data_IF_260739097834
#
_entry.id   IF_260739097834
#
_cell.length_a   1.000
_cell.length_b   1.000
_cell.length_c   1.000
_cell.angle_alpha   90.00
_cell.angle_beta   90.00
_cell.angle_gamma   90.00
#
_symmetry.space_group_name_H-M   'P 1'
#
loop_
_entity.id
_entity.type
_entity.pdbx_description
1 polymer ?
#
# COMPACT_ATOMS: atom_id res chain seq x y z
N UNK A 1 1.04 16.10 -8.78
CA UNK A 1 0.62 14.82 -7.84
C UNK A 1 -0.20 15.52 -6.22
N UNK A 2 -0.93 16.50 -6.32
CA UNK A 2 -1.08 16.90 -5.00
C UNK A 2 -1.76 15.66 -3.94
N UNK A 3 -0.75 15.69 -2.77
CA UNK A 3 -0.74 14.58 -1.66
C UNK A 3 -0.68 13.46 -1.74
N UNK A 4 -0.16 12.71 -3.38
CA UNK A 4 0.62 11.08 -3.96
C UNK A 4 1.54 11.46 -2.42
N UNK A 5 1.47 10.05 -2.14
CA UNK A 5 2.73 9.53 -1.22
C UNK A 5 2.91 8.68 -2.36
N UNK A 6 4.30 8.70 -2.47
CA UNK A 6 5.25 8.16 -3.25
C UNK A 6 6.87 7.32 -2.07
N UNK A 7 7.50 6.61 -2.47
CA UNK A 7 8.13 6.11 -2.16
C UNK A 7 9.02 5.11 -3.19
N UNK A 8 10.78 6.08 -2.67
CA UNK A 8 11.17 5.93 -3.62
C UNK A 8 12.29 4.68 -3.03
N UNK A 9 12.90 3.55 -4.00
CA UNK A 9 13.61 2.10 -3.32
C UNK A 9 14.92 2.58 -4.77
N UNK A 10 16.16 2.99 -3.88
CA UNK A 10 17.42 3.05 -4.51
C UNK A 10 18.29 3.05 -3.16
N UNK A 11 19.05 2.25 -3.67
CA UNK A 11 20.59 2.15 -2.93
C UNK A 11 21.33 3.77 -3.01
N UNK A 12 21.48 4.06 -4.20
CA UNK A 12 22.26 5.16 -4.38
C UNK A 12 21.64 6.56 -4.03
N UNK A 13 22.48 7.04 -2.74
CA UNK A 13 21.83 8.37 -1.38
C UNK A 13 21.88 9.51 -2.94
N UNK A 14 22.39 9.68 -3.64
CA UNK A 14 22.58 10.76 -4.47
C UNK A 14 21.18 10.70 -5.16
N UNK A 15 21.15 9.84 -6.32
CA UNK A 15 20.04 9.94 -7.26
C UNK A 15 19.01 9.91 -6.42
N UNK A 16 18.42 8.81 -5.31
CA UNK A 16 17.35 8.63 -4.46
C UNK A 16 17.08 10.09 -3.90
N UNK A 17 18.07 10.96 -3.75
CA UNK A 17 17.65 12.64 -2.72
C UNK A 17 17.34 13.32 -4.10
N UNK A 18 17.85 13.23 -4.94
CA UNK A 18 17.33 14.30 -6.18
C UNK A 18 15.98 14.09 -6.58
N UNK A 19 15.53 12.35 -6.93
CA UNK A 19 14.14 12.11 -7.14
C UNK A 19 13.58 12.35 -6.16
N UNK A 20 13.77 12.44 -5.21
CA UNK A 20 12.67 13.03 -3.77
C UNK A 20 12.33 14.25 -4.08
N UNK A 21 13.18 15.19 -4.33
CA UNK A 21 13.10 16.43 -3.90
C UNK A 21 12.40 16.87 -5.43
N UNK A 22 12.58 16.45 -6.67
CA UNK A 22 12.06 16.37 -7.91
C UNK A 22 10.33 16.38 -7.86
N UNK A 23 10.20 15.06 -6.50
CA UNK A 23 8.44 14.79 -6.65
C UNK A 23 7.96 15.24 -5.35
N UNK A 24 8.74 16.34 -4.38
CA UNK A 24 8.27 17.51 -3.67
C UNK A 24 7.93 18.24 -4.40
N UNK A 25 8.89 18.92 -4.86
CA UNK A 25 8.74 20.44 -6.30
C UNK A 25 7.21 19.93 -6.35
N UNK A 26 6.49 18.67 -6.94
CA UNK A 26 5.79 18.62 -7.80
C UNK A 26 4.45 18.34 -7.04
N UNK A 27 4.92 18.62 -5.75
CA UNK A 27 3.06 18.12 -4.78
C UNK A 27 3.25 16.91 -3.94
N UNK A 28 3.93 16.24 -4.48
CA UNK A 28 4.16 14.66 -3.66
C UNK A 28 4.77 14.86 -2.39
N UNK A 29 4.05 13.93 -1.67
CA UNK A 29 4.89 13.26 -0.52
C UNK A 29 6.12 12.03 -0.84
N UNK A 30 7.17 12.44 -0.57
CA UNK A 30 8.45 11.56 -0.85
C UNK A 30 9.13 10.97 -0.32
N UNK A 31 9.09 9.56 0.10
CA UNK A 31 10.13 9.31 1.35
C UNK A 31 11.29 7.91 0.17
N UNK A 32 12.29 8.45 0.49
CA UNK A 32 13.96 7.39 0.22
C UNK A 32 13.93 6.21 1.18
N UNK A 33 13.86 5.05 0.61
CA UNK A 33 14.19 3.75 0.95
C UNK A 33 15.49 3.21 0.56
N UNK A 34 16.37 2.78 1.29
CA UNK A 34 17.90 2.31 0.63
C UNK A 34 17.75 0.74 0.03
N UNK A 35 16.88 -0.24 0.47
CA UNK A 35 16.39 -1.39 0.21
C UNK A 35 15.37 -2.13 0.10
N UNK A 36 15.03 -3.35 -0.02
CA UNK A 36 13.70 -3.91 -0.38
C UNK A 36 13.07 -4.46 0.95
N UNK A 37 14.24 -4.75 1.82
CA UNK A 37 13.87 -5.13 2.81
C UNK A 37 13.61 -4.10 4.49
N UNK A 38 13.90 -3.31 3.90
CA UNK A 38 13.54 -1.97 4.44
C UNK A 38 12.23 -1.31 4.28
N UNK A 39 12.03 -1.38 2.90
CA UNK A 39 10.43 -1.45 1.91
C UNK A 39 9.06 -2.20 2.92
N UNK A 40 9.89 -3.34 3.00
CA UNK A 40 8.62 -4.04 3.95
C UNK A 40 8.56 -3.62 4.98
N UNK A 41 9.48 -3.89 5.93
CA UNK A 41 9.31 -2.97 7.24
C UNK A 41 8.60 -2.06 7.00
N UNK A 42 8.49 -0.86 6.19
CA UNK A 42 8.00 0.41 6.56
C UNK A 42 6.45 0.43 6.02
N UNK A 43 6.08 -0.85 4.84
CA UNK A 43 4.69 -1.15 4.41
C UNK A 43 4.16 -1.81 5.73
N UNK A 44 4.76 -2.69 6.20
CA UNK A 44 3.84 -3.21 7.61
C UNK A 44 3.37 -1.94 8.65
N UNK A 45 4.02 -1.28 8.72
CA UNK A 45 3.40 0.36 9.26
C UNK A 45 2.67 0.96 8.63
N UNK A 46 3.13 1.62 7.72
CA UNK A 46 2.26 3.02 6.51
C UNK A 46 2.39 2.47 5.41
N UNK A 47 1.90 3.33 4.73
CA UNK A 47 1.50 2.87 2.90
C UNK A 47 2.07 4.55 2.44
N UNK A 48 2.01 3.25 0.39
CA UNK A 48 2.32 4.45 -0.44
C UNK A 48 0.76 4.43 -1.51
N UNK A 49 1.38 5.56 -2.29
CA UNK A 49 0.47 4.93 -3.23
C UNK A 49 1.27 4.70 -4.11
N UNK A 50 2.29 4.79 -4.19
CA UNK A 50 3.21 4.57 -5.55
C UNK A 50 4.53 4.03 -4.93
N UNK A 51 5.10 3.16 -5.39
CA UNK A 51 6.54 2.58 -5.01
C UNK A 51 6.87 2.88 -6.53
N UNK A 52 8.68 4.14 -6.52
CA UNK A 52 9.53 4.11 -7.76
C UNK A 52 10.53 3.17 -7.10
N UNK A 53 11.04 1.98 -7.95
CA UNK A 53 11.90 0.88 -7.67
C UNK A 53 12.90 0.54 -8.54
N UNK A 54 13.79 0.89 -7.88
CA UNK A 54 15.30 0.64 -8.73
C UNK A 54 15.09 -1.39 -8.89
N UNK A 55 15.38 -2.12 -10.01
CA UNK A 55 15.93 -3.29 -10.17
C UNK A 55 17.00 -3.64 -9.58
N UNK A 56 18.24 -3.29 -10.01
CA UNK A 56 19.31 -3.63 -9.22
C UNK A 56 20.00 -3.28 -7.93
N UNK A 57 19.26 -3.87 -6.90
CA UNK A 57 18.93 -3.15 -5.63
C UNK A 57 20.45 -4.65 -4.69
N UNK A 58 20.86 -4.12 -4.12
CA UNK A 58 21.50 -5.30 -3.45
C UNK A 58 20.52 -5.92 -2.04
N UNK A 59 20.69 -7.23 -2.23
CA UNK A 59 19.86 -7.98 -1.44
C UNK A 59 18.96 -8.88 -2.18
N UNK A 60 17.03 -8.49 -2.16
CA UNK A 60 16.44 -9.04 -2.73
C UNK A 60 16.23 -7.59 -3.97
N UNK A 61 16.27 -8.95 -5.21
CA UNK A 61 15.88 -7.76 -6.65
C UNK A 61 14.75 -6.78 -6.95
N UNK A 62 14.82 -6.05 -7.45
CA UNK A 62 13.46 -5.19 -7.71
C UNK A 62 12.10 -6.04 -8.54
N UNK A 63 13.16 -7.03 -9.16
CA UNK A 63 12.20 -8.00 -10.09
C UNK A 63 10.70 -8.82 -8.94
N UNK A 64 11.83 -9.58 -8.39
CA UNK A 64 11.31 -10.46 -7.10
C UNK A 64 10.63 -9.33 -6.07
N UNK A 65 10.72 -8.21 -5.70
CA UNK A 65 10.14 -7.30 -5.20
C UNK A 65 8.90 -7.06 -5.54
N UNK A 66 8.83 -6.99 -7.08
CA UNK A 66 7.93 -6.13 -7.87
C UNK A 66 6.21 -7.33 -7.83
N UNK A 67 7.09 -8.61 -8.01
CA UNK A 67 5.79 -9.73 -8.11
C UNK A 67 5.53 -9.79 -5.97
N UNK A 68 6.22 -9.90 -5.44
CA UNK A 68 5.60 -9.75 -4.25
C UNK A 68 4.71 -8.20 -3.39
N UNK A 69 5.27 -7.13 -4.33
CA UNK A 69 4.43 -5.98 -4.25
C UNK A 69 2.99 -6.20 -4.53
N UNK A 70 3.45 -6.97 -5.48
CA UNK A 70 1.60 -6.98 -6.14
C UNK A 70 0.34 -7.99 -5.54
N UNK A 71 1.35 -9.16 -4.78
CA UNK A 71 0.45 -10.09 -3.61
C UNK A 71 -0.37 -9.52 -3.03
N UNK A 72 0.60 -8.69 -2.32
CA UNK A 72 0.20 -7.60 -1.34
C UNK A 72 -1.01 -6.48 -1.56
N UNK A 73 -0.58 -5.96 -2.64
CA UNK A 73 -1.14 -4.74 -2.82
C UNK A 73 -1.56 -4.06 -3.80
N UNK A 74 -2.49 -2.86 -4.25
CA UNK A 74 -2.18 -2.83 -5.76
C UNK A 74 -1.61 -1.31 -5.71
N UNK A 75 -0.86 -1.23 -4.82
CA UNK A 75 0.16 0.04 -5.10
C UNK A 75 0.37 0.23 -6.32
N UNK A 76 0.49 1.71 -7.26
CA UNK A 76 1.54 1.70 -8.29
C UNK A 76 3.07 1.26 -8.01
N UNK A 77 3.07 0.51 -9.76
CA UNK A 77 4.67 0.10 -9.17
C UNK A 77 5.26 0.76 -10.52
N UNK A 78 6.57 1.35 -10.45
CA UNK A 78 7.42 1.95 -11.32
C UNK A 78 8.84 2.00 -11.24
N UNK A 79 9.07 0.59 -11.97
CA UNK A 79 10.47 0.50 -11.90
C UNK A 79 11.22 1.22 -12.72
N UNK A 80 12.36 1.74 -12.20
CA UNK A 80 13.77 2.78 -12.82
C UNK A 80 15.23 2.20 -12.85
N UNK A 81 15.72 1.61 -13.53
CA UNK A 81 16.91 0.87 -13.68
C UNK A 81 17.84 1.05 -14.68
N UNK A 82 19.12 0.85 -14.46
CA UNK A 82 19.90 0.52 -15.59
C UNK A 82 19.84 -0.41 -16.82
N UNK A 83 19.35 -1.46 -16.63
CA UNK A 83 18.40 -2.52 -17.32
C UNK A 83 17.50 -1.87 -18.40
N UNK A 84 18.01 -1.79 -19.64
CA UNK A 84 17.00 -1.36 -20.87
C UNK A 84 16.80 -2.31 -21.77
N UNK A 85 17.50 -3.32 -21.48
CA UNK A 85 16.79 -4.27 -23.28
C UNK A 85 15.46 -4.39 -22.96
N UNK A 86 14.90 -4.35 -24.29
CA UNK A 86 13.22 -5.38 -24.08
C UNK A 86 13.01 -6.37 -23.26
N UNK A 87 13.82 -7.47 -23.23
CA UNK A 87 13.55 -8.33 -22.95
C UNK A 87 13.39 -7.98 -20.78
N UNK A 88 14.28 -7.45 -20.52
CA UNK A 88 14.81 -6.64 -18.93
C UNK A 88 13.07 -5.62 -18.70
N UNK A 89 12.32 -5.59 -19.94
CA UNK A 89 11.36 -4.44 -19.61
C UNK A 89 9.80 -5.34 -19.60
N UNK A 90 9.90 -6.48 -20.62
CA UNK A 90 8.75 -7.42 -20.32
C UNK A 90 8.99 -8.01 -19.33
N UNK A 91 10.07 -8.26 -19.18
CA UNK A 91 10.13 -9.24 -17.62
C UNK A 91 9.38 -8.53 -16.43
N UNK A 92 9.64 -6.84 -16.53
CA UNK A 92 9.40 -6.37 -15.27
C UNK A 92 8.19 -5.98 -15.17
N UNK A 93 7.49 -5.90 -16.77
CA UNK A 93 5.62 -5.58 -17.02
C UNK A 93 5.20 -6.91 -16.20
N UNK A 94 5.82 -8.01 -16.94
CA UNK A 94 5.00 -9.28 -16.66
C UNK A 94 5.05 -9.62 -14.79
N UNK A 95 6.06 -9.14 -14.27
CA UNK A 95 6.44 -8.96 -13.10
C UNK A 95 4.90 -8.49 -12.07
N UNK A 96 4.54 -7.20 -12.86
CA UNK A 96 3.38 -6.67 -12.25
C UNK A 96 3.72 -5.14 -12.00
N UNK A 97 4.86 -4.73 -12.81
CA UNK A 97 5.30 -3.45 -12.85
C UNK A 97 4.02 -2.50 -13.67
N UNK A 98 3.24 -1.28 -13.36
CA UNK A 98 2.55 -0.60 -13.99
C UNK A 98 3.12 0.48 -15.40
N UNK A 99 4.82 1.00 -14.90
CA UNK A 99 5.60 0.99 -15.65
C UNK A 99 7.13 0.87 -15.88
N UNK A 100 7.86 1.09 -16.81
CA UNK A 100 9.23 0.43 -16.78
C UNK A 100 9.97 1.94 -17.42
N UNK A 101 11.08 2.56 -16.90
CA UNK A 101 11.75 3.17 -17.24
C UNK A 101 13.39 2.82 -17.43
N UNK A 102 14.31 3.24 -18.37
CA UNK A 102 15.52 3.00 -18.00
C UNK A 102 16.60 4.12 -17.85
N UNK A 103 17.40 3.68 -17.26
CA UNK A 103 18.28 5.09 -17.00
C UNK A 103 19.37 4.67 -18.10
N UNK A 104 20.44 6.25 -18.34
CA UNK A 104 19.45 7.19 -18.12
C UNK A 104 18.31 7.81 -18.06
N UNK A 105 17.26 8.79 -17.17
CA UNK A 105 16.43 9.13 -17.32
C UNK A 105 16.09 11.07 -16.86
N UNK A 106 15.75 11.36 -17.64
CA UNK A 106 15.31 12.66 -17.33
C UNK A 106 14.44 12.52 -16.45
N UNK A 107 14.42 13.63 -14.91
CA UNK A 107 13.34 13.61 -14.54
C UNK A 107 11.91 13.96 -14.67
N UNK A 108 11.99 14.47 -15.29
CA UNK A 108 10.13 15.37 -15.70
C UNK A 108 9.98 13.96 -16.69
N UNK A 109 10.53 13.23 -17.10
CA UNK A 109 10.04 11.94 -17.79
C UNK A 109 8.83 10.92 -16.72
N UNK A 110 9.91 10.94 -15.43
CA UNK A 110 9.81 10.09 -14.37
C UNK A 110 8.19 10.79 -13.96
N UNK A 111 8.48 12.21 -13.21
CA UNK A 111 7.54 12.47 -12.87
C UNK A 111 5.93 12.70 -13.59
N UNK A 112 5.88 13.02 -15.06
CA UNK A 112 5.41 12.60 -15.81
C UNK A 112 4.17 11.09 -16.11
N UNK A 113 5.29 10.10 -15.94
CA UNK A 113 4.67 8.97 -15.96
C UNK A 113 4.22 8.79 -14.65
N UNK A 114 4.69 8.77 -12.95
CA UNK A 114 4.13 8.96 -12.15
C UNK A 114 2.61 9.89 -12.00
N UNK A 115 2.65 10.89 -12.98
CA UNK A 115 1.45 11.69 -12.28
C UNK A 115 0.47 10.96 -13.00
N UNK A 116 0.54 10.43 -14.78
CA UNK A 116 -0.10 9.48 -15.23
C UNK A 116 -0.88 8.69 -14.79
N UNK A 117 0.20 7.82 -13.89
CA UNK A 117 0.13 6.32 -13.21
C UNK A 117 -1.54 7.35 -11.84
N UNK A 118 -0.83 8.01 -11.41
CA UNK A 118 -1.89 8.60 -9.85
C UNK A 118 -3.12 8.90 -10.35
N UNK A 119 -3.01 9.52 -11.41
CA UNK A 119 -4.48 9.59 -12.27
C UNK A 119 -5.18 8.62 -12.33
N UNK A 120 -4.73 7.36 -13.22
CA UNK A 120 -5.22 6.19 -13.45
C UNK A 120 -5.28 5.36 -12.49
N UNK A 121 -4.98 5.79 -11.29
CA UNK A 121 -5.62 4.59 -9.96
C UNK A 121 -6.60 5.52 -9.23
N UNK A 122 -6.68 6.77 -9.27
CA UNK A 122 -7.27 7.54 -8.90
C UNK A 122 -9.16 7.64 -9.72
N UNK A 123 -8.95 7.35 -11.01
CA UNK A 123 -10.12 7.24 -11.90
C UNK A 123 -10.27 5.81 -11.50
N UNK A 124 -9.41 4.64 -11.18
CA UNK A 124 -10.10 3.41 -10.83
C UNK A 124 -10.55 3.39 -9.28
N UNK A 125 -10.58 3.79 -8.54
CA UNK A 125 -10.97 4.64 -7.39
C UNK A 125 -12.26 4.96 -7.51
N UNK A 126 -12.91 6.22 -8.34
CA UNK A 126 -13.65 6.67 -8.41
C UNK A 126 -14.66 5.73 -9.39
N UNK A 127 -14.76 5.58 -9.95
CA UNK A 127 -15.40 3.82 -10.81
C UNK A 127 -15.78 3.17 -10.00
N UNK A 128 -14.97 2.43 -9.01
CA UNK A 128 -15.46 1.57 -8.13
C UNK A 128 -16.27 2.33 -6.89
N UNK A 129 -16.42 3.42 -6.65
CA UNK A 129 -17.58 4.32 -5.95
C UNK A 129 -18.52 4.31 -6.77
N UNK A 130 -18.97 4.32 -7.98
CA UNK A 130 -20.20 4.61 -8.32
C UNK A 130 -20.87 3.74 -8.43
N UNK A 131 -20.26 2.49 -8.75
CA UNK A 131 -20.81 0.96 -9.02
C UNK A 131 -20.77 0.38 -7.67
N UNK A 132 -20.50 1.39 -6.32
CA UNK A 132 -20.90 0.20 -5.12
C UNK A 132 -22.40 0.52 -4.55
N UNK A 133 -22.85 -0.76 -4.07
CA UNK A 133 -24.18 -0.17 -4.14
C UNK A 133 -24.77 0.33 -2.69
N UNK A 134 -25.48 1.05 -2.32
CA UNK A 134 -25.91 1.74 -1.03
C UNK A 134 -25.80 1.31 -0.15
N UNK A 135 -25.13 2.77 0.72
CA UNK A 135 -24.46 2.29 1.85
C UNK A 135 -25.34 1.38 2.96
N UNK A 136 -25.63 0.16 3.18
CA UNK A 136 -26.58 -0.18 4.09
C UNK A 136 -26.11 0.24 5.73
N UNK A 137 -26.90 0.04 6.62
CA UNK A 137 -26.18 0.81 7.95
C UNK A 137 -24.77 -0.40 8.80
N UNK A 138 -24.05 -0.38 7.80
CA UNK A 138 -22.72 -1.19 8.64
C UNK A 138 -21.52 -1.09 7.65
N UNK A 139 -21.01 -1.34 8.68
CA UNK A 139 -19.14 -1.28 8.23
C UNK A 139 -19.16 -2.01 7.21
N UNK A 140 -18.18 -1.53 5.90
CA UNK A 140 -17.93 -2.32 4.79
C UNK A 140 -16.82 -1.85 4.02
N UNK A 141 -16.19 -2.83 3.76
CA UNK A 141 -14.94 -2.48 2.67
C UNK A 141 -15.80 -2.08 0.92
N UNK A 142 -14.93 -1.05 0.58
CA UNK A 142 -15.47 -0.56 -0.88
C UNK A 142 -14.13 -0.33 -1.58
N UNK A 143 -14.43 -0.15 -2.76
CA UNK A 143 -13.43 -0.21 -3.62
C UNK A 143 -12.50 -1.38 -3.91
N UNK A 144 -12.45 -2.32 -4.40
CA UNK A 144 -11.62 -3.58 -4.14
C UNK A 144 -10.87 -4.06 -2.77
N UNK A 145 -11.70 -3.12 -1.75
CA UNK A 145 -11.21 -3.07 0.07
C UNK A 145 -10.28 -1.67 0.24
N UNK A 146 -10.16 -0.53 -0.66
CA UNK A 146 -8.98 0.51 -0.93
C UNK A 146 -10.28 1.51 0.39
N UNK A 147 -11.45 1.42 0.72
CA UNK A 147 -11.97 2.31 1.14
C UNK A 147 -12.93 1.72 2.59
N UNK A 148 -12.42 2.02 3.15
CA UNK A 148 -13.69 1.50 4.84
C UNK A 148 -14.93 2.67 4.46
N UNK A 149 -16.20 2.43 4.72
CA UNK A 149 -16.95 3.15 4.60
C UNK A 149 -17.75 2.50 6.31
N UNK A 150 -18.26 3.54 6.89
CA UNK A 150 -18.80 3.36 8.04
C UNK A 150 -20.54 4.02 7.55
N UNK A 151 -21.43 3.29 8.82
CA UNK A 151 -22.87 3.11 9.15
C UNK A 151 -22.91 4.66 8.98
N UNK A 152 -22.45 5.62 9.09
CA UNK A 152 -23.00 7.34 9.12
C UNK A 152 -22.99 7.68 7.64
N UNK A 153 -22.13 6.52 6.67
CA UNK A 153 -21.99 7.47 5.56
C UNK A 153 -20.59 7.94 5.04
N UNK A 154 -20.19 8.21 5.94
CA UNK A 154 -18.48 8.68 6.05
C UNK A 154 -17.08 7.15 5.44
N UNK A 155 -16.15 7.65 4.60
CA UNK A 155 -15.71 6.81 4.14
C UNK A 155 -13.91 7.46 4.43
N UNK A 156 -13.39 6.58 4.38
CA UNK A 156 -11.38 7.00 4.60
C UNK A 156 -10.68 5.58 3.38
N UNK A 157 -9.79 6.01 2.88
CA UNK A 157 -8.87 5.69 1.70
C UNK A 157 -8.11 4.82 3.40
N UNK A 158 -7.76 3.15 3.09
CA UNK A 158 -7.01 2.66 3.45
C UNK A 158 -5.33 2.33 2.80
N UNK A 159 -4.33 2.56 3.82
CA UNK A 159 -3.15 1.99 3.45
C UNK A 159 -3.26 0.56 2.77
N UNK A 160 -2.38 -0.18 2.40
CA UNK A 160 -1.97 -1.33 2.09
C UNK A 160 -2.24 -2.21 3.01
N UNK A 161 -1.51 -2.00 4.32
CA UNK A 161 -1.42 -2.69 5.46
C UNK A 161 -2.73 -2.66 5.94
N UNK A 162 -3.43 -1.62 6.08
CA UNK A 162 -5.08 -1.05 6.60
C UNK A 162 -5.68 -2.10 5.97
N UNK A 163 -5.70 -2.14 4.65
CA UNK A 163 -6.39 -2.62 3.62
C UNK A 163 -6.45 -4.74 4.04
N UNK A 164 -4.87 -4.94 3.70
CA UNK A 164 -4.50 -6.14 4.41
C UNK A 164 -5.25 -7.14 5.64
N UNK A 165 -5.00 -5.99 6.61
CA UNK A 165 -5.44 -6.40 7.99
C UNK A 165 -7.13 -6.40 7.61
N UNK A 166 -7.34 -5.32 7.16
CA UNK A 166 -9.21 -5.27 7.32
C UNK A 166 -10.00 -6.45 6.34
N UNK A 167 -9.41 -6.71 5.33
CA UNK A 167 -9.65 -7.63 4.03
C UNK A 167 -10.20 -8.96 5.33
N UNK A 168 -8.89 -9.59 5.65
CA UNK A 168 -8.53 -10.36 7.12
C UNK A 168 -9.96 -10.73 7.69
N UNK A 169 -9.82 -9.55 8.67
CA UNK A 169 -11.31 -9.13 9.56
C UNK A 169 -12.56 -9.36 9.20
N UNK A 170 -12.66 -8.82 7.39
CA UNK A 170 -14.07 -8.64 6.97
C UNK A 170 -14.27 -9.95 6.36
N UNK A 171 -13.63 -10.70 5.93
CA UNK A 171 -13.96 -12.49 5.92
C UNK A 171 -14.15 -13.06 6.58
N UNK A 172 -14.14 -12.84 8.04
CA UNK A 172 -14.20 -14.04 8.74
C UNK A 172 -15.19 -12.73 9.96
N UNK A 173 -16.26 -12.11 9.79
CA UNK A 173 -16.82 -10.89 10.90
C UNK A 173 -17.58 -12.27 12.20
N UNK A 174 -17.09 -11.31 13.12
CA UNK A 174 -17.62 -12.51 14.41
C UNK A 174 -16.92 -14.02 14.99
N UNK A 175 -16.16 -14.29 14.03
CA UNK A 175 -14.47 -15.21 14.00
C UNK A 175 -13.08 -14.24 14.43
N UNK A 176 -12.90 -14.84 15.82
CA UNK A 176 -11.09 -14.57 15.92
C UNK A 176 -10.35 -14.51 15.09
N UNK A 177 -9.75 -14.04 14.32
CA UNK A 177 -8.60 -13.92 13.31
C UNK A 177 -6.58 -14.03 14.22
N UNK A 178 -6.62 -15.26 13.94
CA UNK A 178 -5.29 -15.34 14.85
C UNK A 178 -4.46 -14.72 14.56
N UNK A 179 -3.22 -14.32 15.20
CA UNK A 179 -2.17 -13.18 14.39
C UNK A 179 -1.09 -13.59 13.53
N UNK A 180 -0.91 -14.92 13.83
CA UNK A 180 -0.26 -15.87 12.46
C UNK A 180 -0.71 -15.06 11.51
N UNK A 181 -1.81 -15.15 11.04
CA UNK A 181 -2.27 -15.03 9.86
C UNK A 181 -2.51 -13.67 9.40
N UNK A 182 -3.21 -12.78 10.66
CA UNK A 182 -3.28 -11.21 10.54
C UNK A 182 -1.19 -11.09 9.56
N UNK A 183 -0.69 -11.23 10.41
CA UNK A 183 0.93 -11.09 10.25
C UNK A 183 1.27 -11.66 8.64
N UNK A 184 1.15 -12.94 8.52
CA UNK A 184 1.25 -13.73 6.81
C UNK A 184 0.31 -12.46 5.72
N UNK A 185 -0.65 -11.91 5.98
CA UNK A 185 -1.31 -10.86 5.19
C UNK A 185 -0.39 -9.77 5.13
N UNK A 186 0.30 -9.30 6.30
CA UNK A 186 0.57 -8.14 5.96
C UNK A 186 2.58 -7.88 5.34
N UNK A 187 2.93 -8.92 5.94
CA UNK A 187 4.44 -9.08 5.11
C UNK A 187 4.78 -10.46 4.24
N UNK A 188 5.48 -11.05 3.41
CA UNK A 188 5.71 -12.16 2.58
C UNK A 188 6.69 -12.76 3.57
N UNK A 189 7.69 -12.21 4.83
CA UNK A 189 8.43 -12.96 5.44
C UNK A 189 7.82 -12.62 7.16
N UNK A 190 6.75 -13.47 7.36
CA UNK A 190 6.15 -13.86 8.63
C UNK A 190 6.91 -13.71 9.97
N UNK A 191 8.03 -14.70 9.73
CA UNK A 191 8.85 -14.86 11.03
C UNK A 191 9.78 -13.83 11.05
N UNK A 192 10.33 -12.86 10.48
CA UNK A 192 10.82 -11.85 10.44
C UNK A 192 9.94 -10.49 10.97
N UNK A 193 8.93 -10.88 11.24
CA UNK A 193 7.96 -9.32 11.65
C UNK A 193 8.01 -9.40 13.17
N UNK A 194 7.98 -8.13 13.98
CA UNK A 194 7.60 -7.94 15.01
C UNK A 194 6.62 -7.94 15.35
N UNK A 195 5.78 -8.58 16.02
CA UNK A 195 4.31 -8.78 16.58
C UNK A 195 4.13 -7.18 17.10
N UNK A 196 4.37 -6.41 17.19
CA UNK A 196 3.73 -5.16 17.97
C UNK A 196 3.89 -4.63 17.26
N UNK A 197 4.46 -4.52 15.76
CA UNK A 197 4.31 -3.46 14.79
C UNK A 197 2.80 -3.85 14.59
N UNK A 198 1.99 -4.94 14.45
CA UNK A 198 0.52 -5.38 14.08
C UNK A 198 -0.26 -4.57 15.20
N UNK A 199 0.24 -4.69 16.43
CA UNK A 199 -0.51 -3.31 17.72
C UNK A 199 -0.42 -2.07 17.42
N UNK A 200 0.18 -1.40 16.72
CA UNK A 200 0.53 -0.32 16.25
C UNK A 200 -0.38 -0.06 15.31
N UNK A 201 0.17 -0.66 14.16
CA UNK A 201 -0.91 -0.73 12.76
C UNK A 201 -2.70 -0.57 13.33
N UNK A 202 -2.85 -1.84 14.14
CA UNK A 202 -4.47 -1.39 15.13
C UNK A 202 -4.57 -0.19 15.71
N UNK A 203 -4.03 -0.17 16.15
CA UNK A 203 -3.80 1.40 17.42
C UNK A 203 -4.18 2.41 15.93
N UNK A 204 -3.32 2.49 15.30
CA UNK A 204 -3.32 4.00 14.88
C UNK A 204 -4.16 3.84 13.28
N UNK A 205 -4.86 2.93 13.29
CA UNK A 205 -6.03 2.31 12.10
C UNK A 205 -7.30 3.03 12.59
N UNK A 206 -7.56 2.31 14.50
CA UNK A 206 -9.02 3.36 14.98
C UNK A 206 -8.88 4.03 15.18
N UNK A 207 -7.65 5.17 15.34
CA UNK A 207 -7.47 6.87 15.67
C UNK A 207 -8.04 6.97 14.47
N UNK A 208 -7.42 6.67 13.04
CA UNK A 208 -7.62 7.23 12.07
C UNK A 208 -8.86 7.16 11.53
N UNK A 209 -10.10 6.60 11.92
CA UNK A 209 -10.96 5.62 11.40
C UNK A 209 -11.98 6.28 12.80
N UNK A 210 -11.71 6.82 13.04
CA UNK A 210 -12.42 7.66 14.68
C UNK A 210 -12.43 9.42 14.56
N UNK A 211 -11.39 9.58 13.76
CA UNK A 211 -10.97 10.89 13.48
C UNK A 211 -11.92 11.27 12.15
N UNK A 212 -11.76 10.63 11.27
CA UNK A 212 -12.91 10.61 9.62
C UNK A 212 -14.08 10.44 9.82
N UNK A 213 -14.44 9.30 10.67
CA UNK A 213 -15.66 8.68 10.47
C UNK A 213 -16.73 8.85 12.20
N UNK A 214 -15.73 9.73 12.71
CA UNK A 214 -16.57 10.28 14.42
C UNK A 214 -17.06 8.39 14.60
N UNK A 215 -16.99 7.52 14.46
CA UNK A 215 -17.28 6.18 15.00
C UNK A 215 -15.49 5.05 15.58
N UNK A 216 -16.36 4.55 16.30
CA UNK A 216 -15.37 3.78 17.05
C UNK A 216 -15.34 2.86 15.86
N UNK A 217 -13.90 1.62 15.50
CA UNK A 217 -13.65 0.42 14.47
C UNK A 217 -14.41 -0.51 15.38
N UNK A 218 -15.30 -1.38 14.99
CA UNK A 218 -15.19 -2.50 15.94
C UNK A 218 -14.62 -3.41 16.01
N UNK A 219 -13.43 -3.49 16.11
CA UNK A 219 -12.31 -4.73 16.00
C UNK A 219 -12.27 -4.46 17.17
N UNK A 220 -12.01 -5.88 17.90
CA UNK A 220 -11.48 -6.16 19.60
C UNK A 220 -10.52 -7.14 19.06
N UNK A 221 -9.23 -6.65 20.26
CA UNK A 221 -8.15 -7.62 20.93
C UNK A 221 -8.74 -8.70 21.77
N UNK A 222 -8.32 -9.67 21.11
CA UNK A 222 -8.69 -11.26 22.18
C UNK A 222 -7.21 -11.77 22.76
N UNK A 223 -7.34 -11.52 23.86
CA UNK A 223 -5.56 -11.90 24.49
C UNK A 223 -5.54 -13.05 24.26
N UNK A 224 -4.03 -13.47 23.90
CA UNK A 224 -3.61 -14.34 23.18
C UNK A 224 -4.30 -15.59 21.93
N UNK A 225 -4.99 -14.96 21.68
CA UNK A 225 -5.71 -15.17 20.21
C UNK A 225 -5.42 -14.46 19.32
N UNK A 226 -5.82 -12.84 18.73
CA UNK A 226 -5.79 -12.04 17.97
C UNK A 226 -6.33 -10.79 17.99
N UNK A 227 -7.75 -11.18 16.92
CA UNK A 227 -8.48 -9.49 16.87
C UNK A 227 -9.65 -10.32 16.13
N UNK A 228 -10.85 -9.64 16.54
CA UNK A 228 -12.36 -10.16 16.22
C UNK A 228 -13.19 -8.67 15.35
N UNK A 229 -13.13 -8.44 14.33
CA UNK A 229 -14.41 -8.02 14.03
C UNK A 229 -15.46 -8.17 14.64
N UNK A 230 -16.51 -7.46 15.38
CA UNK A 230 -17.48 -7.55 15.68
C UNK A 230 -18.64 -7.13 14.70
N UNK A 231 -19.39 -8.08 14.30
CA UNK A 231 -20.51 -7.82 13.59
C UNK A 231 -21.60 -6.91 13.90
N UNK A 232 -22.03 -5.94 13.75
CA UNK A 232 -22.88 -4.79 14.21
C UNK A 232 -24.37 -6.04 13.84
N UNK A 233 -24.83 -5.64 15.67
CA UNK A 233 -26.03 -6.28 15.54
C UNK A 233 -27.12 -5.82 15.09
N UNK A 234 -27.84 -6.79 14.19
CA UNK A 234 -29.11 -5.87 13.05
C UNK A 234 -30.02 -5.34 14.51
#
# INVERSE_FOLDING_TARGET
MQGARVWVVEDDLEWRTLVIDELVQHGATARGIGSVETLYRELAVDSCDIVVLDVILPGEDGLSATSHLRRIGDMGIVLVTARGSAADMAQGLSAGADCYLAKPLELPVLVAALHSLYRRMAARLAAARRDAPDAGNAWSLRAGGWELWSPNGHSMALSTAERALLRELFSMPGTPVGRERLIAALTPTPWDFDPHRLEVLVHRLRSRVRSATHLALPIRALRGMGYLLVPEQA
#
